data_IF_085357095973
#
_entry.id   IF_085357095973
#
_cell.length_a   1.000
_cell.length_b   1.000
_cell.length_c   1.000
_cell.angle_alpha   90.00
_cell.angle_beta   90.00
_cell.angle_gamma   90.00
#
_symmetry.space_group_name_H-M   'P 1'
#
loop_
_entity.id
_entity.type
_entity.pdbx_description
1 polymer ?
#
# COMPACT_ATOMS: atom_id res chain seq x y z
N UNK A 1 3.17 8.13 -4.30
CA UNK A 1 4.59 7.81 -4.43
C UNK A 1 5.01 9.18 -4.80
N UNK A 2 6.20 9.29 -4.02
CA UNK A 2 7.02 11.31 -4.64
C UNK A 2 6.91 11.22 -6.13
N UNK A 3 7.49 10.05 -6.61
CA UNK A 3 8.27 10.42 -8.18
C UNK A 3 6.98 10.88 -9.20
N UNK A 4 5.54 10.52 -8.89
CA UNK A 4 4.19 10.95 -10.16
C UNK A 4 4.16 12.60 -9.89
N UNK A 5 4.28 12.72 -11.04
CA UNK A 5 4.41 14.58 -11.15
C UNK A 5 2.91 15.22 -10.97
N UNK A 6 3.10 15.98 -10.37
CA UNK A 6 1.50 17.13 -10.01
C UNK A 6 0.51 17.33 -10.84
N UNK A 7 0.91 17.18 -12.09
CA UNK A 7 -0.43 17.51 -13.15
C UNK A 7 -1.17 15.97 -13.18
N UNK A 8 -0.51 14.64 -13.15
CA UNK A 8 -1.39 13.54 -13.45
C UNK A 8 -1.74 13.45 -11.74
N UNK A 9 -1.36 13.52 -10.61
CA UNK A 9 -2.20 13.75 -9.49
C UNK A 9 -2.98 14.60 -9.73
N UNK A 10 -3.25 15.88 -10.47
CA UNK A 10 -4.32 16.27 -10.10
C UNK A 10 -5.54 16.14 -11.04
N UNK A 11 -5.31 15.10 -12.20
CA UNK A 11 -6.18 14.31 -12.84
C UNK A 11 -6.62 13.47 -12.46
N UNK A 12 -5.79 12.63 -11.44
CA UNK A 12 -6.57 11.42 -11.22
C UNK A 12 -7.13 11.19 -9.47
N UNK A 13 -6.76 12.57 -8.70
CA UNK A 13 -7.14 12.32 -7.27
C UNK A 13 -8.35 12.64 -7.49
N UNK A 14 -9.55 13.65 -8.09
CA UNK A 14 -10.75 13.70 -7.96
C UNK A 14 -11.58 12.07 -7.78
N UNK A 15 -10.89 11.60 -9.29
CA UNK A 15 -11.45 10.07 -9.41
C UNK A 15 -11.70 9.11 -8.17
N UNK A 16 -9.85 9.63 -7.54
CA UNK A 16 -9.78 8.20 -6.55
C UNK A 16 -10.57 8.70 -5.30
N UNK A 17 -10.70 10.24 -5.13
CA UNK A 17 -11.75 10.64 -3.65
C UNK A 17 -12.91 9.90 -4.20
N UNK A 18 -14.07 10.01 -5.24
CA UNK A 18 -14.78 9.53 -5.57
C UNK A 18 -14.86 8.12 -5.27
N UNK A 19 -14.30 6.82 -5.72
CA UNK A 19 -14.15 6.19 -5.41
C UNK A 19 -13.93 5.45 -4.04
N UNK A 20 -12.80 6.03 -3.85
CA UNK A 20 -12.40 5.62 -2.06
C UNK A 20 -13.90 6.01 -1.15
N UNK A 21 -14.81 7.42 -1.26
CA UNK A 21 -15.98 7.29 -1.11
C UNK A 21 -16.98 6.47 -0.91
N UNK A 22 -17.37 5.52 -1.94
CA UNK A 22 -17.68 4.76 -2.52
C UNK A 22 -17.59 3.01 -1.62
N UNK A 23 -16.02 3.02 -1.63
CA UNK A 23 -15.83 1.97 -1.48
C UNK A 23 -15.71 2.11 0.02
N UNK A 24 -15.74 3.11 0.83
CA UNK A 24 -16.00 3.10 2.59
C UNK A 24 -17.25 3.22 3.10
N UNK A 25 -18.73 3.54 1.95
CA UNK A 25 -19.98 3.85 1.97
C UNK A 25 -20.34 2.20 1.84
N UNK A 26 -19.96 1.30 0.76
CA UNK A 26 -20.50 0.20 0.67
C UNK A 26 -19.81 -0.25 1.59
N UNK A 27 -18.47 -0.23 2.29
CA UNK A 27 -17.63 -1.34 3.76
C UNK A 27 -19.00 -1.07 4.91
N UNK A 28 -19.66 -0.06 4.91
CA UNK A 28 -20.73 0.31 6.52
C UNK A 28 -21.60 -0.38 6.00
N UNK A 29 -22.22 -0.73 5.04
CA UNK A 29 -23.37 -1.59 4.48
C UNK A 29 -23.62 -3.10 5.17
N UNK A 30 -21.91 -3.47 5.23
CA UNK A 30 -21.73 -4.81 5.93
C UNK A 30 -21.49 -4.96 7.04
N UNK A 31 -21.65 -6.37 7.54
CA UNK A 31 -21.91 -6.65 8.98
C UNK A 31 -20.59 -7.08 9.65
N UNK A 32 -19.47 -7.03 8.60
CA UNK A 32 -17.97 -6.84 9.45
C UNK A 32 -17.02 -6.16 9.20
N UNK A 33 -16.43 -5.39 10.45
CA UNK A 33 -14.98 -4.24 9.81
C UNK A 33 -14.63 -4.53 8.93
N UNK A 34 -14.04 -5.61 8.81
CA UNK A 34 -12.97 -6.15 7.63
C UNK A 34 -14.06 -5.75 6.09
N UNK A 35 -14.63 -5.04 6.10
CA UNK A 35 -15.20 -5.53 4.54
C UNK A 35 -14.72 -4.93 3.36
N UNK A 36 -14.18 -3.25 4.14
CA UNK A 36 -13.01 -2.43 3.03
C UNK A 36 -12.50 -3.33 2.83
N UNK A 37 -11.78 -4.18 3.26
CA UNK A 37 -10.90 -4.86 2.90
C UNK A 37 -10.60 -6.00 1.89
N UNK A 38 -12.06 -6.06 1.82
CA UNK A 38 -12.22 -7.35 0.50
C UNK A 38 -12.85 -6.51 -0.72
N UNK A 39 -13.21 -4.82 -0.47
CA UNK A 39 -13.45 -4.00 -1.53
C UNK A 39 -12.79 -3.35 -2.06
N UNK A 40 -11.13 -3.20 -1.31
CA UNK A 40 -10.05 -2.79 -1.96
C UNK A 40 -9.06 -3.55 -2.33
N UNK A 41 -9.66 -4.83 -2.03
CA UNK A 41 -8.92 -6.22 -2.97
C UNK A 41 -9.26 -6.05 -4.28
N UNK A 42 -10.88 -5.76 -4.54
CA UNK A 42 -11.27 -6.22 -5.41
C UNK A 42 -11.22 -4.95 -6.89
N UNK A 43 -11.17 -3.85 -5.71
CA UNK A 43 -11.49 -2.21 -6.48
C UNK A 43 -9.56 -2.49 -7.17
N UNK A 44 -8.90 -2.61 -5.75
CA UNK A 44 -7.32 -2.25 -7.19
C UNK A 44 -6.74 -3.76 -7.73
N UNK A 45 -7.38 -4.92 -8.48
CA UNK A 45 -7.22 -6.02 -9.12
C UNK A 45 -8.06 -5.78 -10.28
N UNK A 46 -9.35 -5.07 -9.57
CA UNK A 46 -9.92 -4.62 -11.29
C UNK A 46 -9.39 -3.47 -12.04
N UNK A 47 -9.17 -3.09 -11.34
CA UNK A 47 -8.33 -1.28 -11.54
C UNK A 47 -6.99 -1.48 -12.71
N UNK A 48 -6.21 -2.21 -11.88
CA UNK A 48 -4.99 -2.65 -12.53
C UNK A 48 -5.11 -3.68 -13.44
N UNK A 49 -6.29 -4.61 -13.93
CA UNK A 49 -6.09 -5.23 -15.10
C UNK A 49 -6.75 -4.62 -16.09
N UNK A 50 -8.08 -3.65 -15.74
CA UNK A 50 -8.29 -2.97 -16.92
C UNK A 50 -7.43 -1.84 -17.13
N UNK A 51 -6.40 -1.34 -16.81
CA UNK A 51 -4.95 -0.73 -17.02
C UNK A 51 -4.23 -1.20 -18.06
N UNK A 52 -3.93 -2.33 -17.54
CA UNK A 52 -3.47 -3.32 -18.60
C UNK A 52 -3.64 -3.53 -19.47
N UNK A 53 -5.47 -4.31 -19.73
CA UNK A 53 -6.11 -4.02 -21.08
C UNK A 53 -6.52 -2.94 -22.23
N UNK A 54 -6.48 -1.78 -21.45
CA UNK A 54 -6.59 -0.69 -22.09
C UNK A 54 -5.42 -0.25 -22.79
N UNK A 55 -3.62 -0.16 -22.09
CA UNK A 55 -3.32 0.18 -22.17
C UNK A 55 -1.84 -0.53 -23.27
N UNK A 56 -2.21 -2.12 -23.13
CA UNK A 56 -1.49 -3.16 -23.91
C UNK A 56 -2.45 -4.25 -24.85
N UNK A 57 -3.30 -4.38 -24.30
CA UNK A 57 -4.65 -5.04 -25.35
C UNK A 57 -4.66 -6.54 -24.97
N UNK A 58 -3.73 -7.02 -24.21
CA UNK A 58 -3.19 -8.45 -23.66
C UNK A 58 -2.61 -8.57 -22.39
N UNK A 59 -2.30 -9.84 -21.74
CA UNK A 59 -1.37 -9.48 -21.02
C UNK A 59 0.00 -10.14 -21.07
N UNK A 60 0.71 -9.92 -20.43
CA UNK A 60 1.63 -11.26 -20.84
C UNK A 60 2.38 -11.48 -19.21
N UNK A 61 3.51 -12.58 -18.61
CA UNK A 61 3.79 -12.42 -17.73
C UNK A 61 4.93 -11.71 -17.83
N UNK A 62 6.02 -10.74 -17.93
CA UNK A 62 6.32 -9.64 -17.38
C UNK A 62 5.18 -8.64 -17.34
N UNK A 63 4.25 -8.19 -17.13
CA UNK A 63 3.17 -7.59 -16.96
C UNK A 63 2.75 -7.80 -15.73
N UNK A 64 2.72 -9.37 -15.53
CA UNK A 64 1.95 -10.03 -14.36
C UNK A 64 2.93 -9.93 -13.14
N UNK A 65 4.12 -10.19 -13.53
CA UNK A 65 5.58 -9.40 -12.93
C UNK A 65 5.78 -8.10 -12.32
N UNK A 66 5.49 -7.56 -12.81
CA UNK A 66 5.23 -5.80 -12.91
C UNK A 66 4.07 -5.64 -11.57
N UNK A 67 2.70 -6.27 -12.16
CA UNK A 67 1.46 -5.45 -10.98
C UNK A 67 2.03 -6.24 -10.06
N UNK A 68 2.37 -7.44 -9.33
CA UNK A 68 2.77 -8.08 -8.06
C UNK A 68 3.89 -7.51 -7.61
N UNK A 69 5.10 -6.71 -7.80
CA UNK A 69 5.59 -5.87 -7.81
C UNK A 69 5.52 -4.68 -7.36
N UNK A 70 4.49 -4.21 -7.95
CA UNK A 70 3.61 -2.75 -7.40
C UNK A 70 2.96 -2.80 -6.48
N UNK A 71 2.41 -4.08 -6.30
CA UNK A 71 1.66 -3.81 -5.37
C UNK A 71 1.91 -4.80 -3.92
N UNK A 72 3.21 -5.36 -4.22
CA UNK A 72 4.30 -5.72 -2.85
C UNK A 72 4.85 -4.03 -2.42
N UNK A 73 5.19 -3.01 -3.42
CA UNK A 73 5.60 -2.11 -3.15
C UNK A 73 4.58 -0.83 -2.39
N UNK A 74 3.39 -1.13 -3.01
CA UNK A 74 2.62 -0.61 -1.89
C UNK A 74 2.16 -0.81 -0.47
N UNK A 75 2.44 -2.26 -0.79
CA UNK A 75 2.08 -2.91 0.99
C UNK A 75 3.48 -2.22 1.89
N UNK A 76 4.81 -2.69 1.28
CA UNK A 76 5.94 -2.37 2.43
C UNK A 76 6.11 -0.77 2.40
N UNK A 77 5.27 0.45 1.37
CA UNK A 77 4.87 1.73 1.47
C UNK A 77 4.15 2.06 2.57
N UNK A 78 3.01 1.12 3.01
CA UNK A 78 2.50 1.37 3.93
C UNK A 78 2.75 1.28 5.50
N UNK A 79 3.80 -0.21 5.59
CA UNK A 79 4.55 -0.19 6.80
C UNK A 79 5.74 0.56 7.34
N UNK A 80 6.32 0.95 6.14
CA UNK A 80 7.30 1.73 6.21
C UNK A 80 6.88 3.32 6.77
N UNK A 81 6.00 3.79 5.54
CA UNK A 81 5.71 5.02 6.61
C UNK A 81 4.48 5.36 7.44
N UNK A 82 3.75 4.14 7.43
CA UNK A 82 2.78 4.28 8.85
C UNK A 82 2.89 3.64 10.16
N UNK A 83 3.50 2.46 9.99
CA UNK A 83 3.68 1.19 11.32
C UNK A 83 5.26 1.50 11.26
N UNK A 84 5.98 1.89 10.99
CA UNK A 84 7.49 2.18 11.60
C UNK A 84 7.43 3.19 12.35
N UNK A 85 6.93 4.17 11.77
CA UNK A 85 6.36 5.51 12.89
C UNK A 85 5.84 5.39 14.52
N UNK A 86 5.06 4.24 14.11
CA UNK A 86 4.22 3.89 15.55
C UNK A 86 5.04 2.78 16.30
N UNK A 87 5.87 1.88 15.67
CA UNK A 87 6.65 1.34 16.24
C UNK A 87 7.85 2.04 16.59
N UNK A 88 8.29 3.24 16.55
CA UNK A 88 9.53 3.79 16.84
C UNK A 88 9.03 4.17 18.08
N UNK A 89 8.28 4.61 18.61
CA UNK A 89 7.71 5.36 19.83
C UNK A 89 7.07 4.00 20.98
N UNK A 90 6.98 2.54 20.69
CA UNK A 90 6.65 1.62 20.91
C UNK A 90 8.13 1.46 21.10
N UNK A 91 9.12 1.29 20.97
CA UNK A 91 10.39 0.60 20.98
C UNK A 91 10.36 1.90 22.05
N UNK A 92 10.61 3.19 22.06
CA UNK A 92 11.07 4.46 23.20
C UNK A 92 9.91 4.36 24.60
N UNK A 93 8.93 3.51 24.11
CA UNK A 93 7.87 3.58 25.59
C UNK A 93 8.10 2.33 26.60
N UNK A 94 8.91 0.82 25.88
CA UNK A 94 8.60 -0.45 26.35
C UNK A 94 10.38 -1.34 25.79
N UNK A 95 10.53 -0.32 25.51
CA UNK A 95 12.46 -1.39 25.06
C UNK A 95 11.70 -1.54 23.90
N UNK A 96 13.33 -2.14 22.86
CA UNK A 96 13.27 -3.00 21.77
C UNK A 96 13.59 -4.04 21.91
N UNK A 97 13.82 -5.15 21.11
CA UNK A 97 14.19 -6.54 21.59
C UNK A 97 15.62 -6.55 21.72
N UNK A 98 16.09 -7.04 22.59
CA UNK A 98 17.23 -7.15 23.25
C UNK A 98 18.21 -7.31 21.99
N UNK A 99 18.35 -8.72 21.61
CA UNK A 99 19.05 -9.03 20.41
C UNK A 99 19.15 -8.40 19.10
N UNK A 100 18.52 -7.59 18.83
CA UNK A 100 18.33 -6.38 17.79
C UNK A 100 19.39 -5.26 18.16
N UNK A 101 18.96 -4.50 19.48
CA UNK A 101 20.11 -3.48 20.27
C UNK A 101 21.51 -4.40 19.70
N UNK A 102 21.83 -5.58 20.41
CA UNK A 102 23.14 -6.19 20.50
C UNK A 102 23.74 -6.09 18.76
N UNK A 103 22.86 -6.78 17.86
CA UNK A 103 23.29 -7.01 16.99
C UNK A 103 23.34 -5.64 16.30
N UNK A 104 22.76 -4.39 16.40
CA UNK A 104 22.83 -2.82 15.59
C UNK A 104 24.24 -2.27 16.52
N UNK A 105 24.15 -2.62 17.51
CA UNK A 105 25.71 -1.99 18.14
C UNK A 105 26.91 -3.27 17.29
N UNK A 106 27.09 -4.09 17.21
CA UNK A 106 27.62 -4.77 16.53
C UNK A 106 27.89 -4.08 14.92
N UNK A 107 27.41 -3.91 14.16
CA UNK A 107 26.99 -3.07 12.67
C UNK A 107 27.48 -1.75 12.65
N UNK A 108 27.31 -1.26 14.29
CA UNK A 108 27.61 0.07 14.00
C UNK A 108 28.97 0.42 14.63
N UNK A 109 29.72 -0.80 15.13
CA UNK A 109 31.13 -0.54 15.80
C UNK A 109 31.33 -0.02 17.34
N UNK A 110 29.66 -0.31 17.72
CA UNK A 110 29.58 0.36 18.92
C UNK A 110 29.69 -0.92 20.45
#
# INVERSE_FOLDING_TARGET
MPYINKKNRAELNPLIDQLSEKIANISKTEDHDAAFAGLLNYTSTRLALKVVKLRFGKMRYWIVASLTGVFKNVSDEFYRRLASPYEDKQIEKNGDVDIYEELDKEIRGL
#
